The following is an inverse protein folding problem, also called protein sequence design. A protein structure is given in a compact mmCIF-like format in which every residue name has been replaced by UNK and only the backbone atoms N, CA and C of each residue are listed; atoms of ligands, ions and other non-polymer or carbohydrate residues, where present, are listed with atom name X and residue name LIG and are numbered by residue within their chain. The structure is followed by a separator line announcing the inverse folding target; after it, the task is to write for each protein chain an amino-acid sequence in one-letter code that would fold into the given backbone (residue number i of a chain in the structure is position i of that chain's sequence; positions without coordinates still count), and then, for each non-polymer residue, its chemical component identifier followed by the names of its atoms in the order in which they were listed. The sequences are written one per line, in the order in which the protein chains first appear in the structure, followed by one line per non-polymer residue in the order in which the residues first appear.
data_IF_115914588085
#
_entry.id   IF_115914588085
#
_cell.length_a   1.000
_cell.length_b   1.000
_cell.length_c   1.000
_cell.angle_alpha   90.00
_cell.angle_beta   90.00
_cell.angle_gamma   90.00
#
_symmetry.space_group_name_H-M   'P 1'
#
loop_
_entity.id
_entity.type
_entity.pdbx_description
1 polymer ?
#
# COMPACT_ATOMS: atom_id res chain seq x y z
N UNK A 1 -19.46 22.71 18.61
CA UNK A 1 -20.14 21.81 19.23
C UNK A 1 -21.06 21.90 17.98
N UNK A 2 -21.34 21.20 17.19
CA UNK A 2 -22.29 20.80 16.38
C UNK A 2 -22.52 18.97 16.14
N UNK A 3 -23.65 18.98 17.15
CA UNK A 3 -24.42 18.00 17.00
C UNK A 3 -25.39 17.60 15.85
N UNK A 4 -25.19 16.36 15.51
CA UNK A 4 -27.00 15.45 14.98
C UNK A 4 -27.24 16.20 13.69
N UNK A 5 -26.72 15.33 12.37
CA UNK A 5 -27.70 15.32 11.17
C UNK A 5 -26.97 13.91 10.88
N UNK A 6 -27.30 13.05 11.91
CA UNK A 6 -27.83 11.54 11.16
C UNK A 6 -29.15 11.22 11.57
N UNK A 7 -30.00 11.32 10.29
CA UNK A 7 -30.85 10.96 10.12
C UNK A 7 -31.63 10.33 8.14
N UNK A 8 -32.04 9.58 8.06
CA UNK A 8 -32.74 9.34 6.72
C UNK A 8 -31.58 8.31 5.27
N UNK A 9 -31.54 7.14 5.78
CA UNK A 9 -32.33 6.60 4.75
C UNK A 9 -33.34 5.46 5.93
N UNK A 10 -34.42 5.81 6.39
CA UNK A 10 -35.31 4.25 6.53
C UNK A 10 -37.02 4.81 6.27
N UNK A 11 -36.89 5.86 5.57
CA UNK A 11 -38.43 6.11 5.97
C UNK A 11 -38.94 5.65 4.42
N UNK A 12 -38.74 5.29 3.43
CA UNK A 12 -39.14 4.57 1.98
C UNK A 12 -39.71 3.32 2.12
N UNK A 13 -39.66 2.65 3.38
CA UNK A 13 -39.93 1.17 3.74
C UNK A 13 -41.22 1.20 4.19
N UNK A 14 -41.64 1.91 4.67
CA UNK A 14 -43.00 1.72 5.36
C UNK A 14 -44.56 2.13 5.13
N UNK A 15 -44.96 2.25 3.70
CA UNK A 15 -45.86 2.67 3.20
C UNK A 15 -46.72 1.60 2.20
N UNK A 16 -46.34 0.33 2.54
CA UNK A 16 -46.97 -1.36 1.61
C UNK A 16 -46.35 -2.27 2.61
N UNK A 17 -47.98 -3.00 3.19
CA UNK A 17 -48.34 -4.17 3.52
C UNK A 17 -47.51 -5.65 3.01
N UNK A 18 -46.71 -5.32 2.93
CA UNK A 18 -45.81 -6.44 1.94
C UNK A 18 -44.31 -6.68 2.94
N UNK A 19 -45.01 -7.40 4.11
CA UNK A 19 -44.03 -8.11 4.86
C UNK A 19 -42.67 -7.61 5.24
N UNK A 20 -42.80 -6.81 6.84
CA UNK A 20 -41.66 -6.15 7.13
C UNK A 20 -40.74 -6.84 7.16
N UNK A 21 -40.25 -8.09 7.08
CA UNK A 21 -38.98 -8.92 6.60
C UNK A 21 -38.33 -8.68 5.38
N UNK A 22 -39.13 -8.61 4.23
CA UNK A 22 -38.60 -8.26 2.71
C UNK A 22 -38.07 -6.86 3.30
N UNK A 23 -38.73 -5.46 3.54
CA UNK A 23 -38.36 -4.04 3.79
C UNK A 23 -36.58 -4.43 4.29
N UNK A 24 -36.49 -5.29 5.65
CA UNK A 24 -35.26 -5.64 6.40
C UNK A 24 -34.26 -6.41 5.52
N UNK A 25 -34.86 -7.25 4.56
CA UNK A 25 -33.89 -7.94 4.01
C UNK A 25 -32.84 -7.27 3.15
N UNK A 26 -33.97 -6.27 2.20
CA UNK A 26 -33.66 -5.63 0.99
C UNK A 26 -32.69 -4.53 1.92
N UNK A 27 -32.93 -3.49 2.81
CA UNK A 27 -32.45 -2.58 3.52
C UNK A 27 -31.27 -3.22 4.32
N UNK A 28 -30.78 -4.26 4.59
CA UNK A 28 -29.52 -5.06 5.14
C UNK A 28 -28.56 -5.22 3.67
N UNK A 29 -28.89 -5.76 2.96
CA UNK A 29 -28.38 -6.18 1.72
C UNK A 29 -27.75 -5.00 0.74
N UNK A 30 -29.10 -3.76 1.07
CA UNK A 30 -27.99 -2.33 0.71
C UNK A 30 -26.65 -1.64 1.26
N UNK A 31 -27.31 -1.81 2.34
CA UNK A 31 -26.03 -1.50 3.94
C UNK A 31 -24.88 -2.20 3.15
N UNK A 32 -24.83 -3.37 2.78
CA UNK A 32 -23.81 -4.30 2.85
C UNK A 32 -23.18 -4.03 2.11
N UNK A 33 -24.22 -3.88 0.67
CA UNK A 33 -23.76 -3.52 -0.51
C UNK A 33 -22.74 -2.35 -0.63
N UNK A 34 -23.29 -0.89 0.08
CA UNK A 34 -23.10 0.23 0.35
C UNK A 34 -21.16 0.02 1.73
N UNK A 35 -21.20 -0.80 2.23
CA UNK A 35 -20.07 -1.08 3.43
C UNK A 35 -19.25 -1.56 2.48
N UNK A 36 -19.58 -2.75 1.61
CA UNK A 36 -18.73 -3.19 0.58
C UNK A 36 -18.14 -2.12 -0.01
N UNK A 37 -18.57 -1.58 -0.99
CA UNK A 37 -18.43 -0.45 -1.79
C UNK A 37 -17.42 0.84 -1.18
N UNK A 38 -17.70 1.15 -0.35
CA UNK A 38 -17.23 2.19 0.67
C UNK A 38 -15.88 1.56 1.07
N UNK A 39 -15.56 0.26 1.43
CA UNK A 39 -14.40 -0.41 1.56
C UNK A 39 -13.45 -0.78 0.43
N UNK A 40 -13.97 -0.66 -1.21
CA UNK A 40 -13.25 -0.77 -2.67
C UNK A 40 -12.75 0.70 -2.63
N UNK A 41 -13.50 1.91 -2.67
CA UNK A 41 -13.73 3.02 -3.13
C UNK A 41 -12.14 3.88 -2.35
N UNK A 42 -12.05 3.47 -1.07
CA UNK A 42 -10.88 4.31 -0.13
C UNK A 42 -9.39 3.85 -0.50
N UNK A 43 -9.17 2.84 -1.40
CA UNK A 43 -8.02 2.88 -2.55
C UNK A 43 -7.71 4.19 -3.23
N UNK A 44 -8.74 4.51 -4.02
CA UNK A 44 -8.79 5.76 -5.04
C UNK A 44 -8.32 7.12 -4.24
N UNK A 45 -8.28 7.29 -2.87
CA UNK A 45 -8.06 8.43 -2.15
C UNK A 45 -6.69 8.74 -1.35
N UNK A 46 -6.05 7.62 -1.50
CA UNK A 46 -5.08 7.44 -0.58
C UNK A 46 -3.52 8.05 -1.65
N UNK A 47 -2.78 9.07 -0.96
CA UNK A 47 -2.12 9.71 -1.59
C UNK A 47 -0.91 8.57 -2.49
N UNK A 48 -0.10 8.50 -3.96
CA UNK A 48 0.61 7.69 -4.46
C UNK A 48 1.98 8.89 -4.63
N UNK A 49 3.41 8.46 -4.34
CA UNK A 49 4.49 9.65 -4.92
C UNK A 49 4.51 9.45 -6.26
N UNK A 50 4.48 10.80 -6.60
CA UNK A 50 5.13 11.07 -7.86
C UNK A 50 6.17 10.05 -8.41
N UNK A 51 5.82 10.13 -10.22
CA UNK A 51 6.57 9.59 -10.71
C UNK A 51 6.34 9.94 -11.94
N UNK A 52 7.43 9.92 -13.29
CA UNK A 52 7.86 10.48 -14.76
C UNK A 52 7.56 8.87 -15.28
N UNK A 53 6.59 8.82 -16.03
CA UNK A 53 6.54 7.59 -17.22
C UNK A 53 7.41 7.85 -18.09
N UNK A 54 8.98 6.70 -18.20
CA UNK A 54 9.47 6.69 -19.22
C UNK A 54 9.62 6.33 -19.98
N UNK A 55 8.48 5.34 -20.24
CA UNK A 55 8.13 4.19 -21.71
C UNK A 55 7.69 3.01 -21.19
N UNK A 56 7.52 1.85 -21.96
CA UNK A 56 7.34 0.78 -21.71
C UNK A 56 8.16 -0.57 -22.08
N UNK A 57 8.53 -1.81 -21.76
CA UNK A 57 9.16 -3.00 -22.75
C UNK A 57 8.60 -4.00 -22.03
N UNK A 58 7.64 -4.36 -23.31
CA UNK A 58 6.97 -5.83 -23.23
C UNK A 58 5.73 -4.85 -21.98
N UNK A 59 5.72 -6.36 -20.71
CA UNK A 59 4.82 -5.81 -19.87
C UNK A 59 5.61 -4.45 -18.74
N UNK A 60 6.96 -4.44 -18.67
CA UNK A 60 7.09 -3.75 -17.71
C UNK A 60 6.95 -2.38 -18.15
N UNK A 61 6.69 -1.21 -16.79
CA UNK A 61 6.69 -0.20 -17.09
C UNK A 61 7.79 0.19 -16.67
N UNK A 62 8.70 1.39 -17.29
CA UNK A 62 9.28 2.27 -16.64
C UNK A 62 9.12 3.67 -15.93
N UNK A 63 9.64 3.93 -14.43
CA UNK A 63 9.23 5.18 -14.02
C UNK A 63 10.62 5.58 -13.51
N UNK A 64 10.44 7.03 -13.42
CA UNK A 64 11.16 7.64 -13.22
C UNK A 64 10.99 7.98 -11.42
N UNK A 65 11.27 7.68 -10.10
CA UNK A 65 11.01 8.60 -8.84
C UNK A 65 11.70 9.44 -8.60
N UNK A 66 10.84 10.65 -8.23
CA UNK A 66 12.06 12.13 -7.97
C UNK A 66 12.41 11.58 -5.91
N UNK A 67 13.75 11.97 -6.02
CA UNK A 67 13.97 12.44 -4.37
C UNK A 67 12.87 11.91 -3.36
N UNK A 68 13.11 11.05 -2.48
CA UNK A 68 12.18 11.10 -1.24
C UNK A 68 12.47 10.92 0.04
N UNK A 69 11.53 10.97 1.49
CA UNK A 69 11.88 10.26 2.43
C UNK A 69 10.73 8.75 2.81
N UNK A 70 11.96 8.06 2.98
CA UNK A 70 11.00 6.81 3.41
C UNK A 70 11.42 6.22 5.05
N UNK A 71 10.07 6.26 5.77
CA UNK A 71 10.43 5.37 6.81
C UNK A 71 10.27 3.93 6.63
N UNK A 72 11.69 3.48 7.34
CA UNK A 72 11.86 2.23 6.92
C UNK A 72 12.02 1.77 8.37
N UNK A 73 11.16 0.08 8.41
CA UNK A 73 11.35 -0.46 9.50
C UNK A 73 12.21 -2.15 9.10
N UNK A 74 13.31 -2.53 9.80
CA UNK A 74 13.70 -3.84 9.76
C UNK A 74 12.69 -4.51 10.20
N UNK A 75 12.85 -6.03 9.96
CA UNK A 75 12.02 -6.89 10.15
C UNK A 75 12.52 -8.50 10.23
N UNK A 76 12.81 -9.02 11.33
CA UNK A 76 13.51 -10.07 12.01
C UNK A 76 12.26 -11.34 11.68
N UNK A 77 11.57 -11.67 10.43
CA UNK A 77 10.91 -12.53 10.43
C UNK A 77 11.55 -13.68 9.45
N UNK A 78 11.07 -15.27 9.54
CA UNK A 78 11.62 -16.14 9.00
C UNK A 78 10.40 -16.13 7.58
N UNK A 79 9.26 -15.87 7.83
CA UNK A 79 8.24 -16.03 6.72
C UNK A 79 7.49 -14.26 6.43
N UNK A 80 7.11 -14.59 5.03
CA UNK A 80 6.86 -13.34 3.97
C UNK A 80 5.84 -12.79 4.79
N UNK A 81 4.55 -13.56 5.10
CA UNK A 81 3.61 -12.96 5.31
C UNK A 81 3.51 -12.34 6.08
N UNK A 82 4.72 -12.83 7.89
CA UNK A 82 4.92 -12.48 8.99
C UNK A 82 5.60 -11.18 9.16
N UNK A 83 6.53 -10.86 7.95
CA UNK A 83 7.10 -9.80 7.88
C UNK A 83 5.96 -8.47 7.25
N UNK A 84 5.54 -8.83 6.52
CA UNK A 84 4.50 -7.82 6.15
C UNK A 84 3.69 -7.21 7.58
N UNK A 85 2.73 -8.26 8.29
CA UNK A 85 2.12 -7.59 9.45
C UNK A 85 3.01 -7.05 10.42
N UNK A 86 4.51 -8.11 10.80
CA UNK A 86 4.84 -6.89 11.60
C UNK A 86 5.47 -5.38 11.11
N UNK A 87 6.08 -5.20 10.00
CA UNK A 87 6.39 -4.51 9.55
C UNK A 87 5.41 -3.06 9.51
N UNK A 88 4.22 -3.71 8.64
CA UNK A 88 3.24 -3.03 8.77
C UNK A 88 2.67 -2.20 10.32
N UNK A 89 2.48 -2.64 10.94
CA UNK A 89 2.40 -2.22 12.33
C UNK A 89 3.09 -1.65 13.16
N UNK A 90 4.23 -1.79 12.30
CA UNK A 90 5.42 -0.94 13.26
C UNK A 90 5.51 0.31 12.75
N UNK A 91 5.19 0.69 11.65
CA UNK A 91 5.42 1.84 10.82
C UNK A 91 4.03 2.57 10.80
N UNK A 92 3.02 2.27 11.28
CA UNK A 92 1.69 2.51 11.38
C UNK A 92 1.40 3.16 12.20
N UNK A 93 2.43 2.29 13.47
CA UNK A 93 2.69 2.70 14.82
C UNK A 93 3.42 4.35 14.81
N UNK A 94 4.39 4.33 14.10
CA UNK A 94 5.33 5.67 13.70
C UNK A 94 4.20 7.05 13.09
N UNK A 95 3.62 6.35 12.05
CA UNK A 95 2.55 7.28 11.59
C UNK A 95 1.55 7.96 12.54
N UNK A 96 1.22 6.96 13.19
CA UNK A 96 0.29 7.41 14.13
C UNK A 96 -0.03 8.10 15.32
N UNK A 97 1.43 8.64 15.83
CA UNK A 97 2.16 9.48 16.86
C UNK A 97 2.71 8.65 18.14
N UNK A 98 3.70 7.45 17.23
CA UNK A 98 4.34 7.06 18.36
C UNK A 98 6.06 7.19 17.83
N UNK A 99 6.26 8.58 18.10
CA UNK A 99 7.30 9.41 17.47
C UNK A 99 7.94 11.11 18.60
N UNK A 100 8.60 11.18 18.87
CA UNK A 100 9.31 12.38 19.48
C UNK A 100 7.93 13.37 19.86
N UNK A 101 6.81 13.83 18.99
CA UNK A 101 6.22 14.99 18.95
C UNK A 101 4.94 14.59 18.89
N UNK A 102 4.13 13.15 19.33
CA UNK A 102 3.36 12.75 19.01
C UNK A 102 2.12 12.85 18.11
N UNK A 103 3.26 13.11 16.93
CA UNK A 103 2.35 13.65 15.57
C UNK A 103 1.68 12.58 14.42
N UNK A 104 0.45 13.05 14.20
CA UNK A 104 0.30 11.70 13.18
C UNK A 104 0.69 12.14 11.68
N UNK A 105 1.04 11.52 11.14
CA UNK A 105 2.07 11.61 9.38
C UNK A 105 0.35 11.23 8.65
N UNK A 106 0.39 11.17 7.27
CA UNK A 106 -0.22 11.06 6.66
C UNK A 106 0.43 9.99 5.63
N UNK A 107 -0.29 8.54 5.69
CA UNK A 107 0.78 7.42 4.88
C UNK A 107 0.34 7.77 4.04
N UNK A 108 1.10 7.32 2.74
CA UNK A 108 1.09 7.13 1.23
C UNK A 108 1.55 5.81 1.03
N UNK A 109 1.01 5.42 -0.52
CA UNK A 109 1.01 3.90 -0.65
C UNK A 109 1.90 4.16 -2.41
N UNK A 110 2.46 3.18 -2.91
CA UNK A 110 2.37 1.45 -1.88
C UNK A 110 3.52 1.85 -0.68
N UNK A 111 2.85 0.52 0.20
CA UNK A 111 3.73 0.48 1.10
C UNK A 111 4.69 -0.90 0.33
N UNK A 112 6.18 -0.70 0.52
CA UNK A 112 7.46 -1.65 -0.02
C UNK A 112 7.58 -2.66 0.79
N UNK A 113 8.07 -3.74 0.45
CA UNK A 113 8.70 -4.60 1.07
C UNK A 113 9.87 -5.58 0.32
N UNK A 114 10.87 -5.78 0.98
CA UNK A 114 12.37 -6.26 0.57
C UNK A 114 12.72 -7.23 1.08
N UNK A 115 13.51 -7.98 0.78
CA UNK A 115 14.70 -8.84 1.09
C UNK A 115 15.86 -8.44 1.26
N UNK A 116 16.54 -7.99 1.82
CA UNK A 116 17.88 -7.13 1.93
C UNK A 116 18.95 -7.86 3.24
N UNK A 117 19.73 -8.50 2.48
CA UNK A 117 21.03 -9.13 3.61
C UNK A 117 20.48 -10.41 4.42
N UNK A 118 19.28 -10.46 3.93
CA UNK A 118 18.44 -11.85 4.75
C UNK A 118 17.54 -11.19 5.73
N UNK A 119 16.67 -10.15 5.64
CA UNK A 119 16.17 -9.42 6.81
C UNK A 119 15.19 -9.01 5.15
N UNK A 120 13.94 -8.79 6.56
CA UNK A 120 12.91 -8.06 5.50
C UNK A 120 13.00 -6.65 5.97
N UNK A 121 13.10 -5.59 4.59
CA UNK A 121 12.63 -3.80 5.27
C UNK A 121 11.77 -3.83 4.60
N UNK A 122 10.69 -2.90 5.30
CA UNK A 122 9.53 -2.69 4.83
C UNK A 122 9.52 -0.74 4.58
N UNK A 123 8.99 -0.45 3.89
CA UNK A 123 9.40 1.05 3.65
C UNK A 123 8.14 1.67 3.61
N UNK A 124 7.39 2.68 4.61
CA UNK A 124 6.43 3.60 4.06
C UNK A 124 6.99 4.84 3.27
N UNK A 125 6.56 5.94 2.14
CA UNK A 125 6.72 6.80 1.78
C UNK A 125 6.11 8.30 2.52
N UNK A 126 6.95 8.95 3.07
CA UNK A 126 6.71 10.03 3.70
C UNK A 126 6.15 11.15 2.77
N UNK A 127 5.13 12.11 3.50
CA UNK A 127 4.79 13.52 2.41
C UNK A 127 5.14 14.20 2.10
N UNK A 128 5.48 14.55 0.64
CA UNK A 128 6.27 14.50 -0.53
C UNK A 128 6.91 16.19 -0.17
N UNK A 129 6.41 16.97 0.67
CA UNK A 129 6.56 18.59 1.39
C UNK A 129 7.38 18.20 2.88
N UNK A 130 8.00 16.92 2.81
CA UNK A 130 8.58 17.02 3.97
C UNK A 130 9.94 16.52 3.54
N UNK A 131 11.30 16.97 4.70
CA UNK A 131 12.47 15.94 4.90
C UNK A 131 13.03 15.59 5.84
N UNK A 132 13.58 14.93 6.53
CA UNK A 132 14.49 14.09 7.13
C UNK A 132 14.11 14.99 8.17
N UNK A 133 14.84 16.20 7.98
CA UNK A 133 14.88 17.27 9.71
C UNK A 133 13.51 17.96 9.87
N UNK A 134 12.51 18.03 8.86
CA UNK A 134 11.25 18.08 9.22
C UNK A 134 10.02 17.06 10.29
N UNK A 135 10.43 15.60 9.88
CA UNK A 135 9.86 14.66 10.12
C UNK A 135 10.13 14.39 11.73
N UNK A 136 8.89 14.04 12.81
CA UNK A 136 9.39 13.68 13.96
C UNK A 136 10.21 12.63 14.34
N UNK A 137 11.15 12.27 14.71
CA UNK A 137 12.11 11.12 15.26
C UNK A 137 11.17 9.81 15.94
N UNK A 138 11.29 8.98 14.82
CA UNK A 138 10.26 7.80 15.72
C UNK A 138 11.16 7.09 17.36
N UNK A 139 10.06 6.51 17.66
CA UNK A 139 10.27 6.15 19.30
C UNK A 139 11.14 4.91 19.52
N UNK A 140 10.82 3.71 18.50
CA UNK A 140 10.97 2.45 17.95
C UNK A 140 12.55 2.56 17.27
N UNK A 141 13.45 2.30 17.79
CA UNK A 141 14.60 2.42 16.96
C UNK A 141 15.28 1.29 15.90
N UNK A 142 14.37 0.48 15.85
CA UNK A 142 14.04 -0.23 14.45
C UNK A 142 13.08 0.52 13.15
N UNK A 143 12.51 1.68 13.35
CA UNK A 143 12.28 2.47 12.50
C UNK A 143 13.37 3.75 12.21
N UNK A 144 13.89 3.92 11.20
CA UNK A 144 14.62 4.45 10.24
C UNK A 144 14.14 5.64 9.43
N UNK A 145 14.30 6.72 9.63
CA UNK A 145 13.54 7.85 8.27
C UNK A 145 15.07 7.73 7.60
N UNK A 146 14.78 7.63 6.08
CA UNK A 146 16.09 7.70 5.10
C UNK A 146 15.69 8.28 3.96
N UNK A 147 16.90 9.72 3.15
CA UNK A 147 16.91 9.80 2.51
C UNK A 147 16.73 8.84 0.96
N UNK A 148 16.16 8.86 0.08
CA UNK A 148 16.51 7.60 -1.30
C UNK A 148 16.31 8.94 -2.25
N UNK A 149 17.53 8.69 -3.05
CA UNK A 149 18.07 9.29 -4.41
C UNK A 149 16.58 9.25 -5.04
N UNK A 150 16.66 10.24 -6.46
CA UNK A 150 15.99 9.93 -7.53
C UNK A 150 16.70 8.83 -8.64
N UNK A 151 15.70 7.67 -8.85
CA UNK A 151 16.01 6.57 -9.04
C UNK A 151 14.97 6.52 -10.07
N UNK A 152 15.48 5.40 -11.22
CA UNK A 152 14.68 4.71 -12.14
C UNK A 152 14.33 3.14 -11.97
N UNK A 153 13.28 2.87 -12.17
CA UNK A 153 12.79 1.81 -11.43
C UNK A 153 11.62 0.50 -12.61
N UNK A 154 12.39 -0.45 -12.89
CA UNK A 154 11.45 -1.33 -14.36
C UNK A 154 10.34 -1.61 -12.79
N UNK A 155 8.98 -1.87 -13.60
CA UNK A 155 8.01 -2.16 -12.28
C UNK A 155 7.15 -3.18 -13.40
N UNK A 156 6.72 -4.21 -12.87
CA UNK A 156 6.04 -5.14 -13.23
C UNK A 156 4.77 -5.40 -12.37
N UNK A 157 3.45 -5.21 -13.01
CA UNK A 157 2.06 -5.03 -12.31
C UNK A 157 1.48 -6.45 -12.00
N UNK A 158 0.81 -6.59 -11.36
CA UNK A 158 0.41 -8.24 -10.89
C UNK A 158 -0.97 -7.78 -9.91
N UNK A 159 -1.86 -9.07 -10.16
CA UNK A 159 -3.32 -9.17 -9.25
C UNK A 159 -3.31 -9.95 -8.51
N UNK A 160 -3.93 -10.54 -7.54
CA UNK A 160 -4.22 -12.04 -7.02
C UNK A 160 -3.45 -11.34 -5.08
N UNK A 161 -3.49 -12.67 -4.34
CA UNK A 161 -2.69 -12.71 -3.06
C UNK A 161 -1.23 -12.73 -3.03
N UNK A 162 -0.74 -11.36 -1.79
CA UNK A 162 0.57 -11.21 -1.87
C UNK A 162 1.11 -12.37 -0.65
N UNK A 163 0.37 -13.80 -1.37
CA UNK A 163 1.28 -14.60 -0.56
C UNK A 163 2.50 -15.03 -1.00
N UNK A 164 3.67 -15.40 -0.05
CA UNK A 164 5.03 -15.32 -0.78
C UNK A 164 5.26 -16.15 -1.88
N UNK A 165 4.72 -17.80 -2.09
CA UNK A 165 4.71 -18.48 -3.06
C UNK A 165 4.41 -17.83 -4.46
N UNK A 166 3.36 -16.71 -4.45
CA UNK A 166 2.89 -15.71 -5.78
C UNK A 166 3.65 -14.70 -6.11
N UNK A 167 4.63 -13.91 -4.92
CA UNK A 167 5.26 -12.72 -4.90
C UNK A 167 6.83 -13.34 -5.45
N UNK A 168 6.90 -14.83 -5.30
CA UNK A 168 8.42 -15.24 -5.92
C UNK A 168 8.00 -15.45 -7.13
N UNK A 169 7.04 -16.33 -7.12
CA UNK A 169 6.38 -16.23 -8.68
C UNK A 169 6.44 -15.23 -9.52
N UNK A 170 5.87 -13.77 -9.23
CA UNK A 170 6.33 -12.53 -10.14
C UNK A 170 7.40 -12.28 -10.33
N UNK A 171 8.28 -12.75 -9.54
CA UNK A 171 9.58 -11.93 -9.04
C UNK A 171 10.13 -12.81 -10.28
N UNK A 172 10.47 -13.73 -10.23
CA UNK A 172 10.81 -14.35 -11.70
C UNK A 172 10.77 -14.21 -12.88
N UNK A 173 9.14 -13.97 -13.11
CA UNK A 173 8.95 -13.22 -14.29
C UNK A 173 9.46 -11.85 -14.59
N UNK A 174 9.29 -11.00 -13.49
CA UNK A 174 10.01 -9.74 -13.65
C UNK A 174 11.66 -9.92 -14.19
N UNK A 175 12.35 -10.62 -13.44
CA UNK A 175 14.00 -10.51 -13.51
C UNK A 175 13.93 -11.23 -14.73
N UNK A 176 13.71 -12.26 -15.62
CA UNK A 176 13.41 -12.40 -16.88
C UNK A 176 13.02 -11.59 -17.79
N UNK A 177 11.70 -10.94 -17.79
CA UNK A 177 11.51 -9.73 -18.58
C UNK A 177 12.60 -8.68 -18.75
N UNK A 178 13.32 -8.57 -17.53
CA UNK A 178 14.45 -7.36 -17.39
C UNK A 178 15.51 -7.96 -18.29
N UNK A 179 16.16 -9.08 -17.77
CA UNK A 179 16.85 -10.08 -19.03
C UNK A 179 16.41 -9.61 -20.44
N UNK A 180 14.84 -10.15 -21.11
CA UNK A 180 15.03 -10.10 -22.36
C UNK A 180 14.99 -8.85 -23.06
N UNK A 181 14.51 -7.70 -22.07
CA UNK A 181 14.67 -6.13 -22.11
C UNK A 181 16.35 -5.35 -22.26
N UNK A 182 16.60 -6.29 -22.12
CA UNK A 182 18.61 -5.69 -22.22
C UNK A 182 18.70 -4.86 -21.42
N UNK A 183 17.84 -4.68 -19.91
CA UNK A 183 17.94 -3.95 -18.75
C UNK A 183 18.54 -4.18 -17.95
N UNK A 184 19.36 -3.69 -17.35
CA UNK A 184 20.04 -3.69 -15.86
C UNK A 184 19.73 -3.81 -14.66
N UNK A 185 19.48 -4.72 -13.96
CA UNK A 185 19.48 -4.51 -12.24
C UNK A 185 20.34 -3.64 -11.42
N UNK A 186 19.72 -3.24 -9.84
CA UNK A 186 20.52 -2.53 -9.36
C UNK A 186 19.70 -3.17 -8.00
N UNK A 187 20.41 -3.50 -7.21
CA UNK A 187 19.88 -4.18 -5.79
C UNK A 187 18.71 -4.98 -6.01
N UNK A 188 18.35 -4.85 -5.00
CA UNK A 188 16.79 -5.88 -4.69
C UNK A 188 15.59 -5.54 -5.00
N UNK A 189 14.57 -6.71 -5.49
CA UNK A 189 13.18 -6.57 -6.22
C UNK A 189 12.66 -6.03 -4.83
N UNK A 190 12.01 -5.21 -5.08
CA UNK A 190 10.54 -4.64 -3.86
C UNK A 190 9.52 -4.98 -4.06
N UNK A 191 8.77 -5.46 -3.19
CA UNK A 191 6.98 -5.86 -3.36
C UNK A 191 6.79 -4.72 -2.76
N UNK A 192 5.47 -3.84 -3.82
CA UNK A 192 4.44 -2.77 -3.61
C UNK A 192 3.17 -3.45 -3.56
N UNK A 193 2.56 -2.75 -2.53
CA UNK A 193 1.19 -3.40 -2.16
C UNK A 193 0.65 -1.95 -1.83
N UNK A 194 -0.58 -1.72 -3.12
CA UNK A 194 -1.88 -0.54 -2.77
C UNK A 194 -2.50 -1.04 -2.29
N UNK A 195 -3.24 -2.22 -1.91
CA UNK A 195 -4.43 -2.42 -1.49
C UNK A 195 -4.30 -3.49 -0.05
N UNK A 196 -5.47 -3.09 0.45
CA UNK A 196 -5.44 -3.93 2.13
C UNK A 196 -6.05 -5.06 1.54
N UNK A 197 -5.74 -5.68 2.63
CA UNK A 197 -5.76 -7.06 3.55
C UNK A 197 -7.58 -7.09 2.51
N UNK A 198 -8.24 -6.54 3.04
CA UNK A 198 -9.74 -6.00 2.76
C UNK A 198 -10.24 -5.73 1.19
N UNK A 199 -9.23 -5.77 -0.21
CA UNK A 199 -9.75 -5.59 -1.23
C UNK A 199 -9.85 -6.83 -1.93
N UNK A 200 -10.54 -7.21 -3.00
CA UNK A 200 -10.73 -8.58 -3.37
C UNK A 200 -9.30 -8.63 -4.15
N UNK A 201 -9.19 -9.99 -3.81
CA UNK A 201 -7.57 -10.45 -4.65
C UNK A 201 -7.69 -10.24 -6.44
N UNK A 202 -8.55 -10.44 -6.91
CA UNK A 202 -9.14 -10.01 -8.10
C UNK A 202 -8.63 -9.00 -8.90
N UNK A 203 -8.98 -7.80 -7.59
CA UNK A 203 -8.95 -6.25 -7.69
C UNK A 203 -7.64 -5.87 -7.53
N UNK A 204 -6.80 -6.67 -6.64
CA UNK A 204 -5.57 -5.86 -5.77
C UNK A 204 -4.63 -5.30 -6.97
N UNK A 205 -3.90 -4.22 -6.93
CA UNK A 205 -2.86 -3.99 -7.31
C UNK A 205 -1.99 -3.78 -6.22
N UNK A 206 -1.14 -4.83 -7.10
CA UNK A 206 0.41 -5.28 -6.67
C UNK A 206 1.48 -4.88 -7.66
N UNK A 207 2.63 -4.58 -7.34
CA UNK A 207 3.89 -4.07 -8.00
C UNK A 207 4.98 -4.84 -7.44
N UNK A 208 5.69 -5.22 -8.65
CA UNK A 208 7.29 -5.79 -8.25
C UNK A 208 7.93 -4.66 -8.83
N UNK A 209 8.74 -4.12 -8.21
CA UNK A 209 9.86 -2.79 -8.42
C UNK A 209 11.15 -3.17 -8.48
N UNK A 210 11.99 -2.83 -9.46
CA UNK A 210 13.31 -3.18 -9.44
C UNK A 210 14.34 -1.82 -9.68
N UNK A 211 15.07 -1.11 -9.19
CA UNK A 211 15.97 0.25 -9.66
C UNK A 211 17.00 -0.52 -11.13
N UNK A 212 17.00 -0.15 -11.87
CA UNK A 212 17.63 0.14 -13.09
C UNK A 212 18.90 0.83 -13.48
N UNK A 213 19.55 0.83 -13.82
CA UNK A 213 20.64 1.80 -14.18
C UNK A 213 20.37 1.84 -16.05
#
# INVERSE_FOLDING_TARGET
MLSTLIAAPVVAGLLGERSLKRGLLVGGVAALALGALRLQMARWFTPEPDYTTEGRVGDLALRRYPARVDARAEINAIDFEDALELGYERLRSFIRGANATDEGLVMAMPVTTMMRDGRYEMSFVMPADRVVSTLPQPEDPRVQLREVPERRIAVLRFNGRFTKKNVEWQERKLLRKLVDAGLSARGSVMFACYDPPTTLPLLRRNELWIEIT
#
